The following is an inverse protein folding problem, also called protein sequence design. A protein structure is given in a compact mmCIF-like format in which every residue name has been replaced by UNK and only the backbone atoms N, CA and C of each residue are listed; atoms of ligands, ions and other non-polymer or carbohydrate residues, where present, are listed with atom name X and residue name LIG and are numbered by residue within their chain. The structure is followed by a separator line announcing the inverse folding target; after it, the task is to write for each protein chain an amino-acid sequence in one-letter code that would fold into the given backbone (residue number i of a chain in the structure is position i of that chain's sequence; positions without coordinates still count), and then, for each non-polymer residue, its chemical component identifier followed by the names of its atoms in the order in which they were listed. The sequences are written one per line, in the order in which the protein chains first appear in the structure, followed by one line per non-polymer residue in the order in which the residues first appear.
data_IF_683569843924
#
_entry.id   IF_683569843924
#
_cell.length_a   1.000
_cell.length_b   1.000
_cell.length_c   1.000
_cell.angle_alpha   90.00
_cell.angle_beta   90.00
_cell.angle_gamma   90.00
#
_symmetry.space_group_name_H-M   'P 1'
#
loop_
_entity.id
_entity.type
_entity.pdbx_description
1 polymer ?
#
# COMPACT_ATOMS: atom_id res chain seq x y z
N UNK A 1 0.86 7.14 -3.85
CA UNK A 1 1.85 6.22 -3.64
C UNK A 1 1.53 5.07 -3.99
N UNK A 2 0.38 4.46 -2.53
CA UNK A 2 0.14 3.36 -2.78
C UNK A 2 -0.59 2.43 -4.01
N UNK A 3 -1.41 3.71 -4.81
CA UNK A 3 -1.72 3.08 -5.96
C UNK A 3 -0.28 2.82 -6.93
N UNK A 4 0.40 3.69 -7.14
CA UNK A 4 1.55 3.23 -7.80
C UNK A 4 2.20 2.01 -7.33
N UNK A 5 2.68 2.08 -5.99
CA UNK A 5 2.82 0.49 -5.53
C UNK A 5 2.08 -0.50 -6.12
N UNK A 6 1.01 -0.57 -5.96
CA UNK A 6 -0.23 -1.57 -6.08
C UNK A 6 -0.10 -1.94 -7.64
N UNK A 7 0.02 -1.09 -8.59
CA UNK A 7 -0.09 -1.04 -10.12
C UNK A 7 1.63 -1.83 -10.49
N UNK A 8 2.74 -1.40 -10.14
CA UNK A 8 4.08 -2.22 -10.19
C UNK A 8 3.91 -3.05 -10.04
N UNK A 9 3.29 -3.66 -8.83
CA UNK A 9 3.24 -5.09 -8.52
C UNK A 9 2.08 -5.63 -9.17
N UNK A 10 0.80 -5.52 -10.08
CA UNK A 10 0.16 -5.53 -10.96
C UNK A 10 1.06 -6.09 -12.22
N UNK A 11 1.97 -5.05 -12.61
CA UNK A 11 2.69 -5.56 -13.79
C UNK A 11 3.94 -6.93 -13.71
N UNK A 12 3.99 -6.51 -12.81
CA UNK A 12 5.08 -7.87 -12.28
C UNK A 12 4.34 -9.01 -12.13
N UNK A 13 3.19 -9.51 -12.29
CA UNK A 13 2.15 -10.48 -12.14
C UNK A 13 2.14 -10.82 -10.34
N UNK A 14 2.55 -10.28 -9.82
CA UNK A 14 2.51 -10.20 -8.21
C UNK A 14 1.62 -10.83 -7.13
N UNK A 15 -0.20 -10.62 -7.98
CA UNK A 15 -1.21 -10.27 -7.82
C UNK A 15 -1.92 -11.55 -7.78
N UNK A 16 -2.96 -12.43 -7.48
CA UNK A 16 -3.12 -13.12 -7.60
C UNK A 16 -5.10 -13.14 -6.51
N UNK A 17 -5.73 -13.90 -6.96
CA UNK A 17 -7.04 -13.69 -5.97
C UNK A 17 -7.27 -13.69 -4.39
N UNK A 18 -6.58 -14.62 -4.30
CA UNK A 18 -5.98 -14.87 -2.80
C UNK A 18 -5.40 -13.74 -2.21
N UNK A 19 -4.61 -12.89 -2.67
CA UNK A 19 -3.08 -11.97 -2.12
C UNK A 19 -3.69 -10.72 -2.15
N UNK A 20 -4.44 -10.43 -3.21
CA UNK A 20 -5.05 -8.86 -3.93
C UNK A 20 -5.34 -8.05 -3.04
N UNK A 21 -5.87 -8.51 -1.66
CA UNK A 21 -6.40 -7.60 -0.55
C UNK A 21 -5.27 -7.42 0.23
N UNK A 22 -4.37 -8.54 1.07
CA UNK A 22 -3.19 -8.33 1.85
C UNK A 22 -2.27 -7.34 0.65
N UNK A 23 -2.00 -7.56 -0.42
CA UNK A 23 -1.09 -6.69 -1.35
C UNK A 23 -1.93 -5.19 -1.46
N UNK A 24 -3.22 -4.62 -1.66
CA UNK A 24 -3.14 -3.38 -1.35
C UNK A 24 -3.20 -3.01 -0.26
N UNK A 25 -3.61 -3.77 1.03
CA UNK A 25 -3.20 -3.33 2.16
C UNK A 25 -1.87 -2.81 2.49
N UNK A 26 -0.81 -3.70 2.45
CA UNK A 26 0.59 -3.77 2.19
C UNK A 26 1.02 -2.31 1.84
N UNK A 27 0.87 -2.08 0.20
CA UNK A 27 0.40 -0.76 -0.62
C UNK A 27 0.08 0.43 0.51
N UNK A 28 -1.21 0.58 0.81
CA UNK A 28 -1.46 1.66 1.75
C UNK A 28 -0.40 1.69 2.86
N UNK A 29 -0.28 0.57 3.63
CA UNK A 29 0.59 0.99 4.86
C UNK A 29 1.85 1.46 4.66
N UNK A 30 2.73 0.79 3.82
CA UNK A 30 3.75 0.96 3.35
C UNK A 30 3.42 2.85 2.89
N UNK A 31 2.87 2.92 1.91
CA UNK A 31 2.96 5.05 1.21
C UNK A 31 2.38 5.43 2.78
N UNK A 32 1.55 5.26 3.47
CA UNK A 32 1.21 5.87 4.95
C UNK A 32 2.70 6.10 5.94
N UNK A 33 3.49 5.53 5.88
CA UNK A 33 4.61 5.01 7.08
C UNK A 33 5.63 5.92 5.91
N UNK A 34 5.65 5.85 4.74
CA UNK A 34 6.95 6.72 4.34
C UNK A 34 6.19 8.12 4.22
N UNK A 35 5.36 8.88 3.63
CA UNK A 35 4.06 10.04 3.00
C UNK A 35 4.09 10.72 4.67
N UNK A 36 4.36 10.02 5.75
CA UNK A 36 4.00 11.20 7.18
C UNK A 36 4.84 11.06 8.57
N UNK A 37 5.24 11.23 8.93
CA UNK A 37 5.36 10.92 10.00
C UNK A 37 4.39 10.15 11.17
N UNK A 38 4.57 9.32 11.11
CA UNK A 38 3.27 8.18 11.77
C UNK A 38 3.67 8.51 13.23
N UNK A 39 2.80 8.50 14.48
CA UNK A 39 3.45 7.70 15.61
C UNK A 39 3.29 6.38 15.57
N UNK A 40 3.85 5.74 16.60
CA UNK A 40 3.10 4.43 16.93
C UNK A 40 1.77 4.23 16.79
N UNK A 41 0.85 5.13 17.12
CA UNK A 41 -0.56 4.80 17.77
C UNK A 41 -1.18 5.14 16.34
N UNK A 42 -0.90 5.97 15.64
CA UNK A 42 -1.21 6.36 13.81
C UNK A 42 -1.63 5.38 13.35
N UNK A 43 -0.14 4.34 13.49
CA UNK A 43 0.07 2.96 12.64
C UNK A 43 -0.79 2.00 12.94
N UNK A 44 -1.15 1.72 14.35
CA UNK A 44 -1.48 1.22 14.80
C UNK A 44 -2.70 1.09 14.56
N UNK A 45 -4.00 2.24 14.57
CA UNK A 45 -4.91 2.64 14.06
C UNK A 45 -5.43 2.20 12.57
N UNK A 46 -4.35 2.52 11.87
CA UNK A 46 -4.21 2.44 10.16
C UNK A 46 -4.13 1.08 9.99
N UNK A 47 -3.69 0.34 10.35
CA UNK A 47 -3.40 -1.26 10.70
C UNK A 47 -5.23 -1.71 11.32
N UNK A 48 -5.65 -1.60 12.33
CA UNK A 48 -7.03 -1.79 12.44
C UNK A 48 -7.79 -1.50 11.34
N UNK A 49 -8.13 -0.39 10.87
CA UNK A 49 -8.52 -0.15 9.62
C UNK A 49 -8.27 -0.69 8.31
N UNK A 50 -7.50 -1.12 8.08
CA UNK A 50 -7.08 -1.82 6.86
C UNK A 50 -7.23 -3.33 7.33
N UNK A 51 -7.12 -3.90 8.38
CA UNK A 51 -7.77 -5.48 8.64
C UNK A 51 -9.36 -5.24 8.85
N UNK A 52 -10.19 -4.14 8.94
CA UNK A 52 -11.63 -3.92 8.50
C UNK A 52 -11.85 -4.22 7.40
N UNK A 53 -11.37 -3.33 6.50
CA UNK A 53 -11.97 -2.85 5.12
C UNK A 53 -11.54 -3.78 4.42
N UNK A 54 -10.55 -4.49 4.69
CA UNK A 54 -9.69 -5.35 3.71
C UNK A 54 -10.42 -7.23 3.95
N UNK A 55 -10.45 -7.00 5.09
CA UNK A 55 -11.29 -8.55 5.77
C UNK A 55 -9.84 -9.48 5.47
N UNK A 56 -8.69 -8.83 6.33
CA UNK A 56 -7.63 -9.45 6.57
C UNK A 56 -6.85 -9.51 7.87
N UNK A 57 -5.73 -10.39 8.03
CA UNK A 57 -5.39 -10.36 9.38
C UNK A 57 -4.22 -9.23 9.76
N UNK A 58 -4.19 -8.42 10.87
CA UNK A 58 -3.21 -8.33 10.88
C UNK A 58 -1.52 -9.10 10.88
N UNK A 59 -1.66 -10.27 11.70
CA UNK A 59 -1.03 -11.12 11.79
C UNK A 59 -0.42 -11.96 10.30
N UNK A 60 -1.30 -11.78 9.54
CA UNK A 60 -0.73 -11.81 7.89
C UNK A 60 -0.30 -10.37 7.29
N UNK A 61 -0.60 -9.04 7.80
CA UNK A 61 -0.43 -8.28 7.52
C UNK A 61 1.33 -7.42 7.41
N UNK A 62 1.54 -7.37 8.83
CA UNK A 62 2.50 -7.37 9.19
C UNK A 62 4.04 -8.18 8.76
N UNK A 63 3.89 -9.43 8.58
CA UNK A 63 5.36 -9.86 7.91
C UNK A 63 5.21 -10.02 6.69
N UNK A 64 3.75 -9.67 5.79
CA UNK A 64 3.97 -9.39 4.48
C UNK A 64 4.15 -8.11 4.18
N UNK A 65 4.13 -7.32 5.03
CA UNK A 65 4.93 -5.81 4.80
C UNK A 65 5.92 -5.83 3.98
N UNK A 66 7.03 -6.65 4.97
CA UNK A 66 8.57 -6.79 4.54
C UNK A 66 8.52 -7.46 2.76
N UNK A 67 7.62 -8.24 2.35
CA UNK A 67 7.63 -9.27 1.39
C UNK A 67 7.14 -7.87 0.26
N UNK A 68 6.44 -7.04 0.23
CA UNK A 68 6.02 -5.94 -0.74
C UNK A 68 7.00 -4.63 -0.69
N UNK A 69 7.53 -5.04 0.30
CA UNK A 69 8.97 -3.81 0.42
C UNK A 69 9.75 -4.38 -0.90
N UNK A 70 10.09 -5.18 -0.53
CA UNK A 70 11.00 -6.28 -1.53
C UNK A 70 11.12 -6.34 -2.73
N UNK A 71 9.59 -6.71 -3.15
CA UNK A 71 9.03 -7.15 -3.94
C UNK A 71 8.54 -5.90 -4.83
N UNK A 72 8.86 -4.43 -4.20
CA UNK A 72 9.04 -3.19 -4.83
C UNK A 72 10.71 -2.71 -5.13
N UNK A 73 11.42 -3.68 -4.44
CA UNK A 73 12.88 -3.40 -5.05
C UNK A 73 13.33 -2.04 -4.07
N UNK A 74 12.58 -1.54 -2.96
CA UNK A 74 12.82 -0.83 -1.87
C UNK A 74 12.49 0.42 -2.27
N UNK A 75 11.95 0.73 -3.45
CA UNK A 75 11.82 1.76 -4.41
C UNK A 75 10.20 2.77 -3.92
N UNK A 76 10.22 3.10 -2.56
CA UNK A 76 8.95 4.17 -2.42
C UNK A 76 8.82 5.48 -2.58
N UNK A 77 10.21 6.08 -2.45
CA UNK A 77 10.39 7.35 -3.28
C UNK A 77 9.97 6.92 -4.95
N UNK A 78 8.85 7.53 -4.74
CA UNK A 78 8.02 8.14 -6.85
C UNK A 78 8.44 8.93 -7.28
N UNK A 79 8.89 9.27 -8.72
CA UNK A 79 8.89 10.70 -9.10
C UNK A 79 7.35 11.37 -8.91
N UNK A 80 7.28 12.35 -9.09
CA UNK A 80 5.86 13.05 -9.03
C UNK A 80 5.21 12.82 -10.85
N UNK A 81 5.73 12.81 -11.72
CA UNK A 81 5.29 11.97 -13.33
C UNK A 81 4.56 11.15 -12.78
N UNK A 82 4.82 9.80 -12.00
CA UNK A 82 4.33 8.36 -11.76
C UNK A 82 3.09 8.71 -10.75
N UNK A 83 3.21 9.32 -10.15
CA UNK A 83 1.77 10.02 -8.91
C UNK A 83 0.56 10.62 -9.35
N UNK A 84 1.08 12.12 -10.33
CA UNK A 84 0.47 12.71 -10.37
C UNK A 84 -0.74 12.50 -11.06
N UNK A 85 -0.70 11.34 -12.11
CA UNK A 85 -1.94 10.88 -13.44
C UNK A 85 -2.85 10.00 -11.92
N UNK A 86 -2.85 10.05 -10.80
CA UNK A 86 -3.64 9.26 -10.09
C UNK A 86 -4.44 10.32 -9.14
N UNK A 87 -3.52 11.30 -8.57
CA UNK A 87 -4.37 11.61 -8.15
C UNK A 87 -4.97 13.29 -8.72
N UNK A 88 -4.77 13.70 -10.17
CA UNK A 88 -5.94 13.74 -10.65
C UNK A 88 -7.00 13.07 -11.10
N UNK A 89 -6.83 11.78 -10.95
CA UNK A 89 -8.18 10.53 -11.01
C UNK A 89 -8.84 10.57 -9.80
N UNK A 90 -8.22 10.71 -8.51
CA UNK A 90 -8.99 10.69 -7.14
C UNK A 90 -9.79 12.41 -7.28
N UNK A 91 -9.15 13.22 -7.24
CA UNK A 91 -9.85 14.40 -7.24
C UNK A 91 -10.21 14.85 -8.31
N UNK A 92 -10.86 13.90 -9.46
CA UNK A 92 -11.90 14.48 -10.16
C UNK A 92 -13.08 13.22 -9.88
N UNK A 93 -12.98 12.35 -9.28
CA UNK A 93 -14.04 10.98 -9.18
C UNK A 93 -15.12 11.43 -7.59
N UNK A 94 -13.94 12.81 -6.83
CA UNK A 94 -15.14 13.55 -5.73
C UNK A 94 -15.58 14.28 -6.14
#
# INVERSE_FOLDING_TARGET
MAFVYFEKLVLQGRLNKHNRKLVSAACVLLAAKISSDLKKQDVTQLIDKLEERFRISRRELIPFEFTILVALEMALYLPESTIMPHYRRLVQQN
#
